data_IF_047098251431
#
_entry.id   IF_047098251431
#
_cell.length_a   1.000
_cell.length_b   1.000
_cell.length_c   1.000
_cell.angle_alpha   90.00
_cell.angle_beta   90.00
_cell.angle_gamma   90.00
#
_symmetry.space_group_name_H-M   'P 1'
#
loop_
_entity.id
_entity.type
_entity.pdbx_description
1 polymer ?
#
# COMPACT_ATOMS: atom_id res chain seq x y z
N UNK A 1 15.08 -6.06 4.71
CA UNK A 1 15.15 -5.03 4.07
C UNK A 1 15.26 -4.11 4.31
N UNK A 2 16.08 -2.92 3.72
CA UNK A 2 16.14 -2.15 4.14
C UNK A 2 14.93 -1.01 3.41
N UNK A 3 14.64 -0.01 3.85
CA UNK A 3 13.12 0.32 4.47
C UNK A 3 13.46 1.27 2.69
N UNK A 4 13.93 1.86 2.22
CA UNK A 4 14.93 2.69 0.69
C UNK A 4 13.86 1.48 -0.61
N UNK A 5 14.70 -0.07 0.15
CA UNK A 5 14.28 -1.06 -1.44
C UNK A 5 13.00 -1.59 -0.94
N UNK A 6 12.17 -1.20 0.27
CA UNK A 6 10.71 -1.71 0.34
C UNK A 6 10.26 -0.20 -0.32
N UNK A 7 9.90 0.69 -0.11
CA UNK A 7 9.83 1.90 -0.41
C UNK A 7 9.63 2.15 -2.14
N UNK A 8 10.80 1.44 -2.65
CA UNK A 8 10.98 1.10 -4.15
C UNK A 8 9.96 -0.17 -4.74
N UNK A 9 9.71 -0.77 -3.81
CA UNK A 9 9.14 -1.98 -4.06
C UNK A 9 7.38 -1.32 -3.96
N UNK A 10 7.11 -0.51 -3.19
CA UNK A 10 5.46 0.08 -3.25
C UNK A 10 5.39 0.51 -4.28
N UNK A 11 6.35 1.60 -4.50
CA UNK A 11 6.09 2.77 -5.57
C UNK A 11 5.83 1.94 -6.71
N UNK A 12 6.77 0.46 -7.18
CA UNK A 12 6.61 0.00 -8.49
C UNK A 12 5.19 -0.88 -8.65
N UNK A 13 5.07 -1.14 -7.35
CA UNK A 13 3.56 -2.10 -7.49
C UNK A 13 2.21 -0.90 -7.23
N UNK A 14 2.12 0.12 -6.78
CA UNK A 14 1.10 1.43 -7.11
C UNK A 14 1.32 1.71 -8.69
N UNK A 15 2.44 2.00 -9.13
CA UNK A 15 2.41 2.22 -10.46
C UNK A 15 1.98 1.11 -11.58
N UNK A 16 2.27 -0.56 -10.80
CA UNK A 16 1.39 -1.25 -11.83
C UNK A 16 -0.03 -1.30 -11.70
N UNK A 17 -0.76 -0.77 -10.39
CA UNK A 17 -1.56 -1.30 -10.05
C UNK A 17 -2.62 -0.02 -10.66
N UNK A 18 -1.95 1.38 -10.70
CA UNK A 18 -3.08 2.25 -11.06
C UNK A 18 -2.90 2.08 -12.85
N UNK A 19 -2.21 1.91 -13.25
CA UNK A 19 -2.22 1.96 -14.88
C UNK A 19 -3.02 0.66 -15.52
N UNK A 20 -4.05 -0.40 -14.53
CA UNK A 20 -4.67 -0.73 -15.13
C UNK A 20 -6.28 0.01 -14.40
N UNK A 21 -6.60 1.11 -14.03
CA UNK A 21 -7.66 2.12 -13.85
C UNK A 21 -7.92 2.60 -14.70
N UNK A 22 -9.37 1.95 -15.40
CA UNK A 22 -9.71 2.81 -17.08
C UNK A 22 -9.91 4.46 -16.92
N UNK A 23 -10.57 4.88 -15.32
CA UNK A 23 -10.54 6.67 -15.55
C UNK A 23 -9.46 7.00 -15.14
N UNK A 24 -9.04 8.31 -16.33
CA UNK A 24 -8.11 8.55 -16.34
C UNK A 24 -8.05 9.66 -14.84
N UNK A 25 -9.42 10.30 -14.36
CA UNK A 25 -9.69 11.06 -13.40
C UNK A 25 -9.35 10.24 -12.20
N UNK A 26 -9.68 9.09 -12.12
CA UNK A 26 -9.09 8.79 -10.70
C UNK A 26 -8.15 8.11 -10.63
N UNK A 27 -7.19 7.91 -11.66
CA UNK A 27 -6.08 7.75 -11.67
C UNK A 27 -5.16 8.81 -11.29
N UNK A 28 -5.12 9.84 -11.88
CA UNK A 28 -4.47 10.97 -11.31
C UNK A 28 -4.77 11.62 -10.27
N UNK A 29 -6.26 11.04 -9.55
CA UNK A 29 -6.71 11.63 -7.72
C UNK A 29 -6.05 10.94 -7.28
N UNK A 30 -5.64 9.13 -7.91
CA UNK A 30 -5.03 8.08 -6.57
C UNK A 30 -3.55 8.31 -6.58
N UNK A 31 -3.22 9.18 -7.53
CA UNK A 31 -1.76 9.30 -7.74
C UNK A 31 -1.58 10.64 -6.79
N UNK A 32 -2.03 11.78 -7.07
CA UNK A 32 -2.03 12.66 -6.11
C UNK A 32 -1.67 11.95 -4.36
N UNK A 33 -3.05 11.04 -4.56
CA UNK A 33 -3.08 10.61 -2.89
C UNK A 33 -1.59 9.91 -2.45
N UNK A 34 -1.58 9.30 -3.31
CA UNK A 34 -0.15 8.80 -3.25
C UNK A 34 1.22 9.71 -1.93
N UNK A 35 1.11 10.36 -3.26
CA UNK A 35 2.36 10.92 -3.06
C UNK A 35 2.19 11.93 -2.11
N UNK A 36 0.66 12.40 -1.67
CA UNK A 36 0.38 13.29 -0.17
C UNK A 36 0.57 12.60 1.04
N UNK A 37 0.96 11.07 0.46
CA UNK A 37 0.54 10.53 1.96
C UNK A 37 2.62 10.17 2.52
N UNK A 38 3.03 10.15 1.51
CA UNK A 38 4.57 9.51 1.52
C UNK A 38 5.57 10.05 2.97
N UNK A 39 5.20 11.63 2.85
CA UNK A 39 5.80 11.51 4.44
C UNK A 39 5.81 11.66 5.97
N UNK A 40 4.19 10.75 6.05
CA UNK A 40 3.69 9.84 6.93
C UNK A 40 4.27 8.86 7.11
N UNK A 41 4.14 8.13 5.59
CA UNK A 41 4.44 6.73 5.74
C UNK A 41 6.11 6.59 5.89
N UNK A 42 6.60 7.08 6.14
CA UNK A 42 8.43 7.47 6.09
C UNK A 42 8.56 7.37 7.70
N UNK A 43 7.73 8.51 8.19
CA UNK A 43 7.85 8.55 10.07
C UNK A 43 7.35 7.45 10.52
N UNK A 44 6.34 6.62 10.29
CA UNK A 44 5.98 5.26 10.84
C UNK A 44 6.84 4.21 10.54
N UNK A 45 7.24 4.01 9.06
CA UNK A 45 7.50 2.68 9.03
C UNK A 45 9.10 2.75 9.57
N UNK A 46 9.74 4.02 10.42
CA UNK A 46 10.98 4.06 10.69
C UNK A 46 10.85 2.97 12.20
N UNK A 47 9.28 3.03 12.68
CA UNK A 47 9.79 2.67 14.04
C UNK A 47 8.44 1.13 13.93
N UNK A 48 8.12 0.90 12.54
CA UNK A 48 7.54 -0.21 12.88
C UNK A 48 8.27 -1.91 12.34
N UNK A 49 7.90 -2.78 12.57
CA UNK A 49 8.27 -4.32 12.39
C UNK A 49 8.40 -4.18 10.73
N UNK A 50 9.50 -4.19 9.98
CA UNK A 50 9.53 -4.21 8.72
C UNK A 50 9.30 -5.31 8.05
N UNK A 51 9.68 -6.74 8.72
CA UNK A 51 9.39 -8.12 8.24
C UNK A 51 7.76 -8.24 8.38
N UNK A 52 7.05 -8.15 8.94
CA UNK A 52 5.63 -7.68 9.22
C UNK A 52 5.05 -6.88 7.95
N UNK A 53 5.27 -5.81 8.09
CA UNK A 53 4.82 -4.69 6.25
C UNK A 53 5.37 -5.49 5.24
N UNK A 54 6.79 -6.07 5.35
CA UNK A 54 7.17 -6.69 4.03
C UNK A 54 5.92 -7.77 3.50
N UNK A 55 5.71 -8.53 4.71
CA UNK A 55 4.82 -9.88 4.91
C UNK A 55 3.47 -9.49 4.25
N UNK A 56 2.65 -8.27 4.96
CA UNK A 56 1.51 -7.78 4.13
C UNK A 56 1.76 -7.32 3.06
N UNK A 57 2.40 -7.19 2.32
CA UNK A 57 2.79 -6.13 1.28
C UNK A 57 2.49 -7.21 0.39
N UNK A 58 3.82 -8.34 0.55
CA UNK A 58 3.25 -9.77 -0.34
C UNK A 58 2.00 -10.24 -0.32
N UNK A 59 1.46 -10.55 0.45
CA UNK A 59 0.24 -10.91 0.53
C UNK A 59 -0.41 -10.22 -0.39
N UNK A 60 -0.92 -8.86 -0.51
CA UNK A 60 -1.48 -7.92 -1.14
C UNK A 60 -1.25 -8.08 -2.14
N UNK A 61 0.31 -8.19 -2.81
CA UNK A 61 0.53 -8.11 -4.87
C UNK A 61 0.28 -9.66 -4.94
N UNK A 62 0.42 -10.91 -4.21
CA UNK A 62 -0.67 -12.19 -4.44
C UNK A 62 -1.76 -12.34 -4.24
N UNK A 63 -2.48 -12.02 -3.79
CA UNK A 63 -4.05 -11.51 -4.20
C UNK A 63 -4.56 -10.41 -5.45
N UNK A 64 -3.35 -9.48 -5.58
CA UNK A 64 -3.76 -8.40 -7.12
C UNK A 64 -3.19 -9.40 -7.95
N UNK A 65 -2.63 -9.80 -8.16
CA UNK A 65 -1.94 -10.63 -9.21
C UNK A 65 -3.03 -12.09 -9.54
N UNK A 66 -3.72 -12.83 -8.16
CA UNK A 66 -4.58 -13.53 -8.84
C UNK A 66 -6.06 -12.94 -9.23
N UNK A 67 -6.52 -11.41 -8.86
CA UNK A 67 -7.42 -11.00 -9.22
C UNK A 67 -7.14 -10.24 -11.07
N UNK A 68 -5.97 -9.99 -11.18
CA UNK A 68 -5.54 -9.60 -12.43
C UNK A 68 -5.39 -10.82 -13.83
N UNK A 69 -5.16 -12.01 -12.79
CA UNK A 69 -5.08 -13.35 -14.01
C UNK A 69 -6.38 -13.66 -13.94
N UNK A 70 -7.62 -13.06 -13.87
CA UNK A 70 -8.92 -13.10 -14.28
C UNK A 70 -9.92 -12.17 -14.76
N UNK A 71 -8.67 -11.31 -14.49
CA UNK A 71 -9.71 -9.76 -15.38
C UNK A 71 -10.27 -9.13 -14.33
N UNK A 72 -10.59 -9.31 -12.88
CA UNK A 72 -11.13 -8.95 -11.79
C UNK A 72 -10.48 -7.58 -11.33
N UNK A 73 -11.07 -6.67 -12.04
CA UNK A 73 -10.46 -5.11 -11.45
C UNK A 73 -11.06 -4.38 -10.38
N UNK A 74 -12.15 -4.95 -9.95
CA UNK A 74 -13.13 -4.45 -8.61
C UNK A 74 -12.10 -5.00 -7.49
N UNK A 75 -12.11 -6.67 -7.68
CA UNK A 75 -11.63 -7.34 -6.66
C UNK A 75 -9.74 -6.51 -6.20
N UNK A 76 -9.33 -6.14 -7.43
CA UNK A 76 -8.02 -5.20 -7.04
C UNK A 76 -7.94 -4.32 -6.28
N UNK A 77 -8.83 -3.38 -6.95
CA UNK A 77 -9.73 -1.87 -5.92
C UNK A 77 -10.15 -2.24 -4.71
N UNK A 78 -10.77 -3.16 -4.03
CA UNK A 78 -11.02 -4.03 -2.96
C UNK A 78 -9.90 -4.91 -2.02
N UNK A 79 -8.82 -5.28 -2.65
CA UNK A 79 -7.56 -5.26 -2.09
C UNK A 79 -6.74 -4.30 -1.92
N UNK A 80 -6.15 -3.55 -2.45
CA UNK A 80 -5.86 -2.43 -2.04
C UNK A 80 -6.44 -1.35 -1.00
N UNK A 81 -7.63 -1.40 -0.81
CA UNK A 81 -8.87 -0.42 0.14
C UNK A 81 -8.23 -1.43 1.50
N UNK A 82 -8.86 -2.82 1.36
CA UNK A 82 -7.93 -3.58 2.59
C UNK A 82 -6.93 -3.20 3.24
N UNK A 83 -5.62 -3.81 2.23
CA UNK A 83 -4.42 -3.51 2.83
C UNK A 83 -4.03 -1.74 3.13
N UNK A 84 -4.61 -0.71 3.07
CA UNK A 84 -4.55 0.79 3.28
C UNK A 84 -5.18 0.45 4.52
N UNK A 85 -6.49 0.25 4.78
CA UNK A 85 -7.37 0.23 6.32
C UNK A 85 -6.10 -0.92 7.12
N UNK A 86 -5.90 -2.07 6.95
CA UNK A 86 -5.13 -2.56 7.83
C UNK A 86 -3.97 -2.03 7.91
N UNK A 87 -2.84 -1.37 7.08
CA UNK A 87 -1.83 -0.45 7.17
C UNK A 87 -1.60 0.22 8.59
N UNK A 88 -3.25 0.86 7.98
CA UNK A 88 -3.84 2.62 9.30
C UNK A 88 -4.32 1.68 10.37
N UNK A 89 -4.28 0.85 10.64
CA UNK A 89 -4.54 -0.17 12.14
C UNK A 89 -3.33 -0.26 12.75
N UNK A 90 -2.70 -0.70 11.78
CA UNK A 90 -1.39 -1.31 12.34
C UNK A 90 -0.34 0.52 13.14
N UNK A 91 -0.76 1.43 12.24
CA UNK A 91 0.38 2.70 12.16
C UNK A 91 -0.68 3.19 14.01
N UNK A 92 -1.97 3.12 13.86
CA UNK A 92 -3.05 3.57 14.98
C UNK A 92 -2.37 3.44 16.04
N UNK A 93 -2.46 1.61 16.34
CA UNK A 93 -1.10 0.79 17.55
C UNK A 93 -0.04 1.45 17.95
N UNK A 94 0.66 1.85 17.02
CA UNK A 94 2.08 2.11 17.54
C UNK A 94 1.75 3.83 17.74
N UNK A 95 1.22 4.44 16.91
CA UNK A 95 0.94 5.84 17.72
C UNK A 95 0.32 5.59 19.23
N UNK A 96 -0.27 5.13 19.24
CA UNK A 96 -1.12 4.57 20.93
C UNK A 96 -0.22 4.27 21.95
N UNK A 97 0.75 3.35 21.60
CA UNK A 97 1.92 2.79 22.09
C UNK A 97 2.76 3.74 22.33
N UNK A 98 3.31 4.70 21.87
CA UNK A 98 4.20 5.93 21.98
C UNK A 98 3.65 6.72 22.62
N UNK A 99 2.47 6.83 23.26
CA UNK A 99 1.79 7.71 24.23
C UNK A 99 1.75 7.27 25.45
N UNK A 100 2.35 6.40 25.63
CA UNK A 100 1.80 5.22 27.40
C UNK A 100 3.01 5.79 27.61
#
# INVERSE_FOLDING_TARGET
>A
MPLNEFSELCERFHNLVNNVIGSRMLRDFIEILYHQTDRFWFGWMSEADMRAEVTHFLHEVEETQRALEINDFEAVGYIRRNHITMMLARMAALRDQAQE
#
